data_IF_848726350556
#
_entry.id   IF_848726350556
#
_cell.length_a   1.000
_cell.length_b   1.000
_cell.length_c   1.000
_cell.angle_alpha   90.00
_cell.angle_beta   90.00
_cell.angle_gamma   90.00
#
_symmetry.space_group_name_H-M   'P 1'
#
loop_
_entity.id
_entity.type
_entity.pdbx_description
1 polymer ?
#
# COMPACT_ATOMS: atom_id res chain seq x y z
N UNK A 1 21.39 33.38 -16.36
CA UNK A 1 20.19 33.12 -17.93
C UNK A 1 19.79 31.43 -17.75
N UNK A 2 18.18 31.37 -17.90
CA UNK A 2 17.60 30.19 -17.91
C UNK A 2 17.97 29.46 -19.65
N UNK A 3 17.98 28.51 -19.87
CA UNK A 3 18.64 27.81 -20.86
C UNK A 3 16.93 27.69 -21.71
N UNK A 4 17.02 27.72 -23.09
CA UNK A 4 15.69 27.49 -23.92
C UNK A 4 15.27 26.13 -23.57
N UNK A 5 15.84 24.90 -22.77
CA UNK A 5 15.23 23.92 -22.52
C UNK A 5 14.07 24.01 -21.43
N UNK A 6 15.03 24.86 -20.29
CA UNK A 6 14.15 25.01 -18.86
C UNK A 6 13.02 25.95 -19.56
N UNK A 7 13.28 26.96 -20.50
CA UNK A 7 11.87 27.83 -20.64
C UNK A 7 10.57 27.18 -21.34
N UNK A 8 10.81 26.17 -22.26
CA UNK A 8 9.98 25.51 -22.98
C UNK A 8 9.62 24.79 -21.90
N UNK A 9 9.90 24.09 -20.94
CA UNK A 9 9.42 23.31 -19.75
C UNK A 9 8.18 24.03 -18.91
N UNK A 10 8.56 25.87 -18.55
CA UNK A 10 8.25 26.19 -17.90
C UNK A 10 6.56 26.06 -18.52
N UNK A 11 6.80 26.72 -20.08
CA UNK A 11 5.43 26.87 -20.48
C UNK A 11 4.89 25.95 -20.79
N UNK A 12 5.20 24.26 -20.49
CA UNK A 12 4.61 23.08 -20.87
C UNK A 12 3.68 22.99 -19.24
N UNK A 13 4.27 23.76 -18.47
CA UNK A 13 4.01 23.20 -17.11
C UNK A 13 3.24 24.29 -16.66
N UNK A 14 3.06 25.43 -16.74
CA UNK A 14 2.15 26.42 -16.80
C UNK A 14 0.42 25.95 -18.24
N UNK A 15 0.63 25.57 -18.95
CA UNK A 15 -0.51 24.78 -20.25
C UNK A 15 -0.69 23.86 -19.16
N UNK A 16 -0.37 22.70 -18.65
CA UNK A 16 -0.32 21.51 -17.95
C UNK A 16 -1.39 21.89 -16.12
N UNK A 17 -0.86 22.98 -15.94
CA UNK A 17 -1.47 23.07 -14.40
C UNK A 17 -2.89 23.39 -15.30
N UNK A 18 -3.01 24.64 -16.26
CA UNK A 18 -4.36 25.26 -16.64
C UNK A 18 -5.79 23.56 -16.87
N UNK A 19 -4.56 22.40 -17.78
CA UNK A 19 -5.51 21.66 -18.50
C UNK A 19 -5.83 20.75 -17.34
N UNK A 20 -5.13 20.45 -16.11
CA UNK A 20 -5.23 19.90 -14.96
C UNK A 20 -6.30 20.04 -14.18
N UNK A 21 -6.68 21.47 -13.99
CA UNK A 21 -7.96 22.06 -13.96
C UNK A 21 -8.91 21.78 -14.69
N UNK A 22 -8.88 21.32 -15.73
CA UNK A 22 -9.98 21.38 -16.66
C UNK A 22 -10.89 20.12 -16.65
N UNK A 23 -9.66 18.94 -16.27
CA UNK A 23 -10.01 17.17 -16.13
C UNK A 23 -10.49 17.38 -14.86
N UNK A 24 -9.56 17.90 -14.04
CA UNK A 24 -9.97 17.67 -12.53
C UNK A 24 -10.96 18.62 -12.28
N UNK A 25 -12.35 18.63 -13.01
CA UNK A 25 -13.05 19.54 -12.11
C UNK A 25 -13.74 19.71 -10.92
N UNK A 26 -13.96 18.05 -10.52
CA UNK A 26 -14.51 17.86 -9.32
C UNK A 26 -13.43 17.74 -8.01
N UNK A 27 -12.16 18.32 -8.31
CA UNK A 27 -10.85 18.50 -7.54
C UNK A 27 -10.79 16.53 -6.92
N UNK A 28 -10.76 15.51 -7.17
CA UNK A 28 -11.03 13.76 -6.90
C UNK A 28 -9.87 13.42 -6.52
N UNK A 29 -8.20 14.67 -7.19
CA UNK A 29 -6.78 14.26 -6.79
C UNK A 29 -6.38 14.32 -5.60
N UNK A 30 -6.17 13.79 -4.52
CA UNK A 30 -5.57 14.26 -3.53
C UNK A 30 -4.70 15.78 -3.28
N UNK A 31 -5.55 16.52 -2.34
CA UNK A 31 -4.88 17.48 -2.40
C UNK A 31 -5.70 18.94 -3.49
N UNK A 32 -6.19 18.64 -4.15
CA UNK A 32 -6.38 19.45 -5.17
C UNK A 32 -7.45 20.41 -5.06
N UNK A 33 -8.52 19.78 -3.55
CA UNK A 33 -9.50 20.54 -3.24
C UNK A 33 -9.17 21.82 -2.43
N UNK A 34 -7.96 21.60 -2.35
CA UNK A 34 -7.36 22.50 -0.88
C UNK A 34 -6.56 23.43 -1.89
N UNK A 35 -5.46 23.31 -3.21
CA UNK A 35 -4.99 24.18 -3.70
C UNK A 35 -5.57 24.71 -5.00
N UNK A 36 -6.97 23.77 -6.19
CA UNK A 36 -7.13 24.18 -7.04
C UNK A 36 -6.68 24.77 -8.23
N UNK A 37 -5.54 23.87 -8.29
CA UNK A 37 -4.19 23.72 -9.39
C UNK A 37 -3.90 25.74 -9.36
N UNK A 38 -4.06 26.34 -8.53
CA UNK A 38 -3.58 27.60 -8.16
C UNK A 38 -1.78 27.60 -7.65
N UNK A 39 -1.28 28.76 -8.21
CA UNK A 39 0.28 28.70 -7.71
C UNK A 39 -0.19 30.30 -7.83
N UNK A 40 0.82 30.81 -6.44
CA UNK A 40 0.78 32.00 -6.19
C UNK A 40 1.92 33.04 -6.78
N UNK A 41 1.86 34.04 -6.66
CA UNK A 41 2.77 35.24 -7.34
C UNK A 41 4.48 34.49 -7.33
N UNK A 42 4.79 34.99 -8.64
CA UNK A 42 6.35 34.98 -8.76
C UNK A 42 7.34 35.59 -7.82
N UNK A 43 8.37 34.86 -7.63
CA UNK A 43 9.47 36.05 -6.85
C UNK A 43 10.38 36.35 -7.60
N UNK A 44 10.58 37.50 -7.10
CA UNK A 44 11.95 38.15 -7.72
C UNK A 44 13.03 38.08 -7.34
N UNK A 45 14.12 38.44 -8.23
CA UNK A 45 15.80 37.52 -8.09
C UNK A 45 16.10 38.02 -7.14
N UNK A 46 15.94 39.73 -6.33
CA UNK A 46 16.33 40.14 -5.07
C UNK A 46 15.79 39.05 -3.87
N UNK A 47 14.53 38.73 -3.68
CA UNK A 47 14.35 37.86 -2.50
C UNK A 47 14.78 36.52 -2.66
N UNK A 48 15.43 36.14 -4.16
CA UNK A 48 16.40 34.84 -4.35
C UNK A 48 17.15 35.03 -3.56
N UNK A 49 18.15 36.22 -3.95
CA UNK A 49 19.10 36.32 -3.33
C UNK A 49 19.32 36.70 -2.00
N UNK A 50 18.74 37.28 -1.28
CA UNK A 50 17.98 37.44 -0.32
C UNK A 50 18.26 36.34 0.84
N UNK A 51 17.23 35.39 0.10
CA UNK A 51 17.34 33.62 0.71
C UNK A 51 18.47 33.08 0.75
N UNK A 52 19.39 33.13 -0.94
CA UNK A 52 20.84 32.25 -0.97
C UNK A 52 21.80 32.93 -0.02
N UNK A 53 21.51 34.31 0.44
CA UNK A 53 22.62 34.38 0.68
C UNK A 53 22.37 34.75 2.57
N UNK A 54 21.17 34.32 2.89
CA UNK A 54 20.81 34.33 4.21
C UNK A 54 21.49 32.60 4.90
N UNK A 55 21.44 31.96 3.83
CA UNK A 55 21.29 30.65 4.31
C UNK A 55 22.77 29.86 3.66
N UNK A 56 23.43 31.00 2.90
CA UNK A 56 24.65 30.85 2.39
C UNK A 56 24.88 29.41 1.43
N UNK A 57 23.97 29.47 0.82
CA UNK A 57 23.71 28.43 -0.47
C UNK A 57 23.20 29.27 -1.72
N UNK A 58 22.94 28.16 -3.12
CA UNK A 58 22.51 28.72 -3.82
C UNK A 58 21.64 27.17 -4.31
N UNK A 59 20.46 28.38 -4.52
CA UNK A 59 19.16 27.23 -4.72
C UNK A 59 19.43 26.33 -6.62
N UNK A 60 19.25 24.77 -6.94
CA UNK A 60 19.24 24.84 -8.13
C UNK A 60 18.43 25.43 -8.86
N UNK A 61 19.12 25.67 -10.14
CA UNK A 61 18.50 26.36 -11.26
C UNK A 61 17.30 25.78 -11.90
N UNK A 62 16.66 24.65 -11.65
CA UNK A 62 14.87 24.34 -11.96
C UNK A 62 14.78 24.97 -10.74
N UNK A 63 14.79 24.84 -9.77
CA UNK A 63 13.83 25.43 -8.12
C UNK A 63 13.92 26.86 -8.58
N UNK A 64 14.68 27.72 -9.05
CA UNK A 64 14.81 28.98 -9.43
C UNK A 64 14.03 29.26 -10.53
N UNK A 65 13.78 28.43 -11.19
CA UNK A 65 13.17 28.95 -12.56
C UNK A 65 11.60 28.77 -12.01
N UNK A 66 11.25 27.73 -11.29
CA UNK A 66 9.70 27.74 -11.29
C UNK A 66 9.38 29.10 -10.21
N UNK A 67 10.30 29.45 -9.15
CA UNK A 67 9.91 30.12 -8.22
C UNK A 67 9.56 32.03 -9.10
N UNK A 68 10.73 32.37 -10.37
CA UNK A 68 11.05 32.66 -11.37
C UNK A 68 9.36 33.63 -12.10
N UNK A 69 9.86 32.07 -12.57
CA UNK A 69 8.69 31.91 -13.92
C UNK A 69 7.46 31.38 -13.60
N UNK A 70 6.98 30.36 -12.52
CA UNK A 70 5.53 29.47 -12.63
C UNK A 70 5.29 30.60 -11.26
N UNK A 71 5.22 30.69 -10.26
CA UNK A 71 5.12 31.60 -8.87
C UNK A 71 5.56 30.75 -7.42
N UNK A 72 5.01 31.01 -6.66
CA UNK A 72 5.62 30.85 -5.45
C UNK A 72 4.17 31.01 -4.10
N UNK A 73 4.19 29.94 -3.31
CA UNK A 73 3.28 29.83 -2.49
C UNK A 73 1.86 30.02 -3.08
N UNK A 74 0.53 29.86 -2.49
CA UNK A 74 -0.81 29.88 -2.74
C UNK A 74 -1.54 29.42 -1.51
N UNK A 75 -2.56 29.05 -2.01
CA UNK A 75 -4.01 28.99 -1.15
C UNK A 75 -3.88 27.75 -0.37
N UNK A 76 -2.84 26.71 -0.59
CA UNK A 76 -3.00 25.83 0.22
C UNK A 76 -2.61 25.50 1.67
N UNK A 77 -2.95 24.30 2.53
CA UNK A 77 -1.99 24.24 3.68
C UNK A 77 -0.48 24.51 3.68
N UNK A 78 -0.44 25.60 4.93
CA UNK A 78 0.89 26.38 5.27
C UNK A 78 1.12 27.26 3.99
N UNK A 79 0.10 27.80 2.87
CA UNK A 79 0.21 28.56 1.88
C UNK A 79 0.75 28.00 0.91
N UNK A 80 0.85 27.17 0.67
CA UNK A 80 1.70 26.19 -0.31
C UNK A 80 0.77 26.40 -1.54
N UNK A 81 1.62 26.44 -2.85
CA UNK A 81 1.60 26.69 -4.30
C UNK A 81 1.07 25.11 -4.85
N UNK A 82 0.10 25.71 -6.03
CA UNK A 82 -0.22 23.91 -6.40
C UNK A 82 0.78 23.48 -6.80
N UNK A 83 0.86 21.83 -6.59
CA UNK A 83 1.81 20.91 -6.00
C UNK A 83 1.31 19.25 -5.68
N UNK A 84 1.78 18.18 -5.62
CA UNK A 84 1.99 16.48 -5.14
C UNK A 84 1.13 17.13 -3.85
N UNK A 85 0.13 16.13 -3.32
CA UNK A 85 -0.35 16.44 -1.93
C UNK A 85 -0.75 17.21 -1.54
N UNK A 86 0.09 18.17 -0.50
CA UNK A 86 -0.31 19.27 0.33
C UNK A 86 0.52 20.88 -0.66
N UNK A 87 0.95 20.50 -1.56
CA UNK A 87 2.00 21.50 -2.63
C UNK A 87 3.16 21.54 -1.55
N UNK A 88 3.67 23.26 -2.82
CA UNK A 88 5.24 23.11 -2.83
C UNK A 88 4.72 24.37 -1.79
N UNK A 89 6.04 24.44 -0.24
CA UNK A 89 5.99 25.54 0.34
C UNK A 89 6.65 26.63 -0.23
N UNK A 90 6.13 27.85 0.42
CA UNK A 90 6.27 28.98 -0.17
C UNK A 90 8.16 29.36 -0.02
N UNK A 91 9.08 29.99 -0.48
CA UNK A 91 10.15 29.74 -0.56
C UNK A 91 10.44 30.70 1.05
N UNK A 92 11.06 29.85 1.92
CA UNK A 92 11.38 30.88 3.20
C UNK A 92 10.65 30.41 4.34
N UNK A 93 9.46 29.64 3.77
CA UNK A 93 8.90 28.99 4.83
C UNK A 93 8.79 27.66 5.49
N UNK A 94 8.77 27.13 6.22
CA UNK A 94 8.64 25.58 6.95
C UNK A 94 10.17 25.06 6.78
N UNK A 95 11.17 26.00 6.45
CA UNK A 95 12.71 25.58 6.28
C UNK A 95 13.66 24.85 7.00
N UNK A 96 12.82 25.25 8.49
CA UNK A 96 13.60 24.29 9.71
C UNK A 96 12.88 22.81 10.05
N UNK A 97 11.48 22.27 9.46
CA UNK A 97 11.28 21.16 9.48
C UNK A 97 11.88 20.09 9.41
N UNK A 98 12.77 19.73 8.93
CA UNK A 98 14.27 18.46 9.43
C UNK A 98 14.98 19.14 10.29
N UNK A 99 15.02 20.44 10.40
CA UNK A 99 16.46 20.48 11.24
C UNK A 99 16.13 21.78 12.30
N UNK A 100 15.35 21.75 13.31
CA UNK A 100 14.86 22.92 14.17
C UNK A 100 15.53 23.96 14.73
N UNK A 101 16.72 23.63 15.11
CA UNK A 101 17.43 24.10 16.02
C UNK A 101 18.19 25.46 14.94
N UNK A 102 18.67 25.05 14.29
CA UNK A 102 19.86 26.13 13.18
C UNK A 102 19.98 25.98 11.65
N UNK A 103 18.86 25.90 10.76
CA UNK A 103 18.54 25.47 9.38
C UNK A 103 20.04 26.00 8.60
N UNK A 104 20.31 27.40 9.16
CA UNK A 104 21.64 27.90 8.38
C UNK A 104 22.67 27.40 8.63
N UNK A 105 22.67 26.21 9.45
CA UNK A 105 24.36 25.81 10.07
C UNK A 105 24.21 24.13 8.76
N UNK A 106 23.07 24.04 8.45
CA UNK A 106 23.31 22.54 7.78
C UNK A 106 22.60 22.48 6.79
N UNK A 107 22.05 23.98 5.74
CA UNK A 107 21.46 23.72 4.88
C UNK A 107 22.57 24.00 3.81
N UNK A 108 23.89 24.69 4.13
CA UNK A 108 25.18 24.96 3.36
C UNK A 108 26.10 23.80 3.07
N UNK A 109 25.73 23.16 3.88
CA UNK A 109 26.61 21.37 3.60
C UNK A 109 26.23 20.39 2.60
N UNK A 110 26.96 19.60 2.45
CA UNK A 110 26.51 18.52 1.53
C UNK A 110 25.58 17.85 1.50
N UNK A 111 24.53 17.40 0.92
CA UNK A 111 24.09 16.36 0.92
C UNK A 111 24.52 15.09 1.18
N UNK A 112 23.86 14.24 2.63
CA UNK A 112 24.87 12.87 2.83
C UNK A 112 23.66 11.23 2.26
N UNK A 113 23.04 11.94 1.56
CA UNK A 113 21.88 11.14 1.44
C UNK A 113 22.13 10.98 -0.20
N UNK A 114 22.13 9.31 -0.85
CA UNK A 114 22.24 9.75 -2.35
C UNK A 114 20.84 8.29 -2.44
N UNK A 115 20.81 8.90 -3.81
CA UNK A 115 19.83 7.37 -5.12
C UNK A 115 20.47 5.77 -4.02
N UNK A 116 19.39 4.99 -4.13
CA UNK A 116 19.91 3.84 -3.59
C UNK A 116 20.74 3.11 -2.37
N UNK A 117 21.12 4.11 -1.79
CA UNK A 117 21.67 3.92 -0.44
C UNK A 117 21.37 2.60 0.57
N UNK A 118 21.93 1.81 0.41
CA UNK A 118 22.13 0.47 1.59
C UNK A 118 21.33 0.69 2.88
N UNK A 119 20.85 -0.55 3.16
CA UNK A 119 20.43 -0.56 4.65
C UNK A 119 21.40 -0.22 5.57
N UNK A 120 22.56 -0.95 5.33
CA UNK A 120 23.58 -0.12 6.29
C UNK A 120 23.98 0.86 6.94
N UNK A 121 24.30 1.78 5.26
CA UNK A 121 24.80 2.91 5.53
C UNK A 121 23.14 3.94 5.86
N UNK A 122 22.29 3.58 5.60
CA UNK A 122 21.12 4.15 6.66
C UNK A 122 20.87 3.79 8.10
N UNK A 123 21.14 2.70 8.62
CA UNK A 123 21.09 2.16 9.50
C UNK A 123 22.63 3.06 10.50
N UNK A 124 23.70 2.83 9.96
CA UNK A 124 24.86 3.90 10.90
C UNK A 124 24.84 4.74 10.50
N UNK A 125 24.24 5.69 9.42
CA UNK A 125 23.56 7.08 9.61
C UNK A 125 22.92 7.44 10.87
N UNK A 126 21.41 6.96 10.99
CA UNK A 126 20.53 6.85 12.09
C UNK A 126 20.86 6.44 14.15
N UNK A 127 22.12 5.47 13.42
CA UNK A 127 22.11 4.50 14.56
C UNK A 127 22.32 5.48 15.74
N UNK A 128 22.86 6.45 15.85
CA UNK A 128 23.44 7.48 17.07
C UNK A 128 22.04 8.03 17.69
N UNK A 129 20.68 8.40 16.95
CA UNK A 129 19.55 8.29 17.56
C UNK A 129 18.64 7.23 17.62
N UNK A 130 18.50 6.43 17.27
CA UNK A 130 17.60 4.98 16.50
C UNK A 130 18.34 4.07 17.93
N UNK A 131 19.55 4.07 18.65
CA UNK A 131 20.28 2.73 19.27
C UNK A 131 20.38 3.37 20.68
N UNK A 132 20.30 4.64 21.17
CA UNK A 132 20.04 6.11 22.05
C UNK A 132 18.97 6.77 22.61
N UNK A 133 18.33 5.43 24.12
CA UNK A 133 17.13 5.56 24.47
C UNK A 133 17.16 7.09 25.45
N UNK A 134 18.43 7.93 25.31
CA UNK A 134 18.71 8.62 26.47
C UNK A 134 19.69 9.61 25.71
N UNK A 135 19.53 9.96 24.47
CA UNK A 135 20.18 11.05 23.74
C UNK A 135 19.26 12.52 23.60
N UNK A 136 20.07 13.80 24.58
CA UNK A 136 19.88 14.83 24.90
C UNK A 136 19.22 15.46 23.33
N UNK A 137 17.95 16.24 23.71
CA UNK A 137 17.19 16.84 23.04
C UNK A 137 18.36 17.56 21.82
N UNK A 138 19.27 18.54 22.33
CA UNK A 138 20.18 19.24 21.76
C UNK A 138 21.57 18.68 20.78
N UNK A 139 21.56 17.05 20.92
CA UNK A 139 22.22 15.78 20.45
C UNK A 139 21.54 14.91 19.49
N UNK A 140 19.67 15.19 19.28
CA UNK A 140 18.75 14.47 18.45
C UNK A 140 18.86 15.41 17.75
N UNK A 141 18.88 16.95 17.80
CA UNK A 141 18.71 18.17 17.08
C UNK A 141 19.64 18.14 16.05
N UNK A 142 21.24 18.09 16.74
CA UNK A 142 22.11 17.81 15.67
C UNK A 142 22.51 17.04 15.02
N UNK A 143 22.32 15.46 15.53
CA UNK A 143 21.66 14.35 14.28
C UNK A 143 21.16 14.21 13.30
N UNK A 144 19.64 14.99 13.51
CA UNK A 144 19.18 15.37 12.29
C UNK A 144 19.59 16.40 11.35
N UNK A 145 19.92 17.56 11.86
CA UNK A 145 20.88 18.19 11.38
C UNK A 145 21.73 17.51 10.26
N UNK A 146 22.59 16.58 10.79
CA UNK A 146 23.44 15.91 9.69
C UNK A 146 23.11 14.79 9.06
N UNK A 147 21.40 14.21 9.25
CA UNK A 147 21.04 13.57 8.14
C UNK A 147 20.59 14.05 7.15
N UNK A 148 19.82 15.13 7.58
CA UNK A 148 19.33 16.18 6.38
C UNK A 148 19.76 17.30 6.02
N UNK A 149 21.42 16.88 6.05
CA UNK A 149 22.07 18.35 5.63
C UNK A 149 21.76 18.43 4.16
N UNK A 150 22.02 19.46 3.78
CA UNK A 150 22.03 20.93 2.33
C UNK A 150 20.40 20.17 2.12
N UNK A 151 19.41 19.82 2.45
CA UNK A 151 18.34 19.22 2.14
C UNK A 151 17.04 20.73 2.46
N UNK A 152 16.90 21.28 1.84
CA UNK A 152 15.08 21.83 1.92
C UNK A 152 13.90 21.20 1.94
N UNK A 153 13.12 21.27 2.18
CA UNK A 153 11.73 21.09 2.96
C UNK A 153 11.58 21.71 1.90
N UNK A 154 10.45 21.30 0.91
CA UNK A 154 9.64 21.68 -0.41
C UNK A 154 7.93 21.65 -0.05
N UNK A 155 7.64 20.45 0.68
CA UNK A 155 6.47 20.48 0.85
C UNK A 155 6.07 19.31 1.92
N UNK A 156 5.04 18.77 2.08
CA UNK A 156 4.67 17.63 2.51
C UNK A 156 3.41 16.98 2.35
N UNK A 157 3.72 15.10 2.45
CA UNK A 157 2.90 14.39 2.01
C UNK A 157 1.32 13.66 2.71
N UNK A 158 1.81 14.55 4.10
CA UNK A 158 0.70 14.25 5.07
C UNK A 158 1.62 13.70 6.48
N UNK A 159 1.35 13.59 7.59
CA UNK A 159 2.07 12.88 8.65
C UNK A 159 3.01 12.79 8.97
N UNK A 160 4.38 12.47 8.90
CA UNK A 160 5.53 12.69 8.95
C UNK A 160 6.22 12.57 7.30
N UNK A 161 5.44 12.47 6.33
CA UNK A 161 6.16 12.34 5.22
C UNK A 161 6.40 14.03 4.35
N UNK A 162 7.52 14.12 3.94
CA UNK A 162 7.94 15.59 3.38
C UNK A 162 8.69 15.13 2.39
N UNK A 163 9.06 16.23 1.62
CA UNK A 163 9.43 16.55 0.33
C UNK A 163 10.79 17.41 0.46
N UNK A 164 11.91 16.41 0.33
CA UNK A 164 13.28 17.54 0.39
C UNK A 164 13.54 17.37 -1.28
N UNK A 165 14.39 19.61 -1.53
CA UNK A 165 14.74 19.35 -2.25
C UNK A 165 16.66 19.40 -2.22
N UNK A 166 17.14 18.84 -2.56
CA UNK A 166 18.91 18.58 -2.79
C UNK A 166 19.41 20.50 -3.19
N UNK A 167 19.53 20.82 -2.04
CA UNK A 167 20.52 22.03 -2.37
C UNK A 167 22.17 21.56 -3.07
N UNK A 168 22.94 21.16 -2.31
CA UNK A 168 24.35 20.92 -2.55
C UNK A 168 25.07 19.49 -2.78
N UNK A 169 25.76 19.17 -2.83
CA UNK A 169 26.60 17.57 -3.70
C UNK A 169 25.97 17.38 -4.88
N UNK A 170 26.46 16.09 -5.24
CA UNK A 170 26.39 15.55 -6.50
C UNK A 170 24.67 15.48 -7.44
N UNK A 171 23.93 15.16 -5.97
CA UNK A 171 22.63 15.41 -6.79
C UNK A 171 21.68 16.65 -6.51
N UNK A 172 22.34 17.53 -6.49
CA UNK A 172 21.69 19.14 -6.23
C UNK A 172 20.69 18.91 -7.29
N UNK A 173 19.07 19.66 -6.77
CA UNK A 173 18.40 19.51 -7.57
C UNK A 173 17.57 18.59 -7.73
N UNK A 174 17.60 17.23 -7.27
CA UNK A 174 16.53 15.98 -7.27
C UNK A 174 15.91 16.07 -5.61
N UNK A 175 15.12 15.81 -5.83
CA UNK A 175 14.12 15.90 -4.48
C UNK A 175 14.03 14.17 -4.29
N UNK A 176 14.06 14.13 -2.56
CA UNK A 176 13.96 13.03 -2.09
C UNK A 176 12.56 13.13 -1.12
N UNK A 177 12.12 11.87 -0.50
CA UNK A 177 10.80 11.65 0.36
C UNK A 177 11.42 11.43 1.50
N UNK A 178 11.07 12.08 2.21
CA UNK A 178 11.56 12.07 3.76
C UNK A 178 10.69 11.60 4.54
N UNK A 179 11.14 10.91 5.69
CA UNK A 179 10.21 10.16 6.64
C UNK A 179 10.74 10.69 8.08
N UNK A 180 9.96 11.53 8.67
CA UNK A 180 10.16 11.91 10.03
C UNK A 180 10.61 11.24 11.26
N UNK A 181 9.99 9.43 10.87
CA UNK A 181 9.93 8.32 11.88
C UNK A 181 11.13 8.03 11.09
N UNK A 182 12.52 8.64 10.31
CA UNK A 182 13.81 8.11 9.64
C UNK A 182 12.96 6.96 8.79
N UNK A 183 12.14 6.27 8.30
CA UNK A 183 12.29 5.29 7.15
C UNK A 183 13.28 5.66 6.02
N UNK A 184 13.64 4.67 5.30
CA UNK A 184 14.87 4.76 4.67
C UNK A 184 14.23 6.11 3.46
N UNK A 185 14.90 6.73 3.17
CA UNK A 185 14.58 7.88 2.13
C UNK A 185 14.26 7.67 0.61
N UNK A 186 13.72 8.00 0.26
CA UNK A 186 13.61 7.58 -1.45
C UNK A 186 13.61 8.71 -2.48
N UNK A 187 14.64 8.83 -3.68
CA UNK A 187 15.02 9.71 -4.08
C UNK A 187 13.62 9.30 -5.55
N UNK A 188 13.32 10.28 -5.71
CA UNK A 188 12.76 10.68 -7.39
C UNK A 188 13.08 10.00 -8.09
N UNK A 189 12.55 9.64 -9.06
CA UNK A 189 13.64 8.68 -10.53
C UNK A 189 13.63 10.11 -11.32
N UNK A 190 12.97 11.78 -11.21
CA UNK A 190 13.13 12.68 -11.77
C UNK A 190 14.57 13.48 -11.65
N UNK A 191 15.25 13.73 -12.67
CA UNK A 191 16.88 14.62 -12.40
C UNK A 191 16.75 15.71 -12.07
N UNK A 192 15.91 16.34 -11.97
CA UNK A 192 15.40 17.62 -10.84
C UNK A 192 13.90 18.28 -10.32
N UNK A 193 14.10 19.01 -9.77
CA UNK A 193 12.81 19.68 -9.27
C UNK A 193 11.18 19.80 -10.41
N UNK A 194 12.20 20.89 -11.85
CA UNK A 194 11.14 20.59 -12.59
C UNK A 194 10.46 19.55 -13.41
N UNK A 195 11.97 18.72 -13.50
CA UNK A 195 11.05 17.37 -14.08
C UNK A 195 10.02 16.44 -13.31
N UNK A 196 10.46 16.48 -12.03
CA UNK A 196 9.22 16.14 -10.96
C UNK A 196 8.08 16.55 -11.07
N UNK A 197 7.81 18.10 -11.29
CA UNK A 197 6.81 18.49 -11.01
C UNK A 197 5.99 18.59 -11.75
N UNK A 198 6.56 18.33 -12.92
CA UNK A 198 5.76 18.14 -14.86
C UNK A 198 5.59 17.02 -14.84
N UNK A 199 6.13 15.86 -13.89
CA UNK A 199 5.69 14.65 -14.02
C UNK A 199 4.21 14.72 -13.30
N UNK A 200 4.45 15.29 -12.03
CA UNK A 200 2.74 14.78 -11.46
C UNK A 200 1.56 15.59 -11.83
N UNK A 201 2.16 16.66 -12.78
CA UNK A 201 1.35 17.51 -14.29
C UNK A 201 0.66 16.31 -15.19
N UNK A 202 1.64 15.65 -15.31
CA UNK A 202 1.69 14.59 -17.04
C UNK A 202 1.15 13.29 -15.65
N UNK A 203 0.65 12.88 -14.80
CA UNK A 203 -0.08 11.94 -13.99
C UNK A 203 -1.58 12.24 -13.86
N UNK A 204 -2.00 14.00 -13.78
CA UNK A 204 -3.44 14.16 -14.19
C UNK A 204 -4.01 14.61 -15.64
N UNK A 205 -3.16 14.93 -15.99
CA UNK A 205 -2.76 15.17 -17.45
C UNK A 205 -3.25 13.82 -19.00
N UNK A 206 -2.77 12.98 -18.54
CA UNK A 206 -2.50 11.73 -19.41
C UNK A 206 -4.21 10.65 -19.35
N UNK A 207 -4.26 10.95 -20.32
CA UNK A 207 -5.61 9.91 -20.66
C UNK A 207 -5.82 8.83 -19.73
N UNK A 208 -5.26 8.57 -18.63
CA UNK A 208 -5.33 7.71 -18.17
C UNK A 208 -5.49 8.25 -16.85
N UNK A 209 -6.24 8.00 -16.16
CA UNK A 209 -6.55 9.02 -14.54
C UNK A 209 -6.43 7.68 -13.66
N UNK A 210 -5.40 8.06 -12.89
CA UNK A 210 -5.16 6.93 -11.74
C UNK A 210 -6.08 7.57 -10.86
N UNK A 211 -6.90 6.75 -10.03
CA UNK A 211 -8.05 6.97 -9.17
C UNK A 211 -7.34 7.02 -7.63
N UNK A 212 -6.02 6.94 -7.68
CA UNK A 212 -5.49 6.64 -6.08
C UNK A 212 -4.30 7.31 -6.56
N UNK A 213 -4.16 8.60 -5.99
CA UNK A 213 -3.35 10.03 -6.03
C UNK A 213 -1.77 9.44 -5.02
N UNK A 214 -1.84 9.04 -3.74
CA UNK A 214 -1.07 8.97 -3.10
C UNK A 214 0.14 8.06 -3.46
N UNK A 215 0.09 7.29 -4.94
CA UNK A 215 1.33 6.62 -5.57
C UNK A 215 2.15 6.86 -6.06
N UNK A 216 2.16 8.62 -6.09
CA UNK A 216 3.38 9.41 -7.31
C UNK A 216 4.33 9.48 -6.65
N UNK A 217 4.52 9.05 -5.35
CA UNK A 217 5.85 9.31 -4.32
C UNK A 217 6.82 8.56 -4.32
N UNK A 218 6.85 7.09 -4.81
CA UNK A 218 7.92 6.00 -4.69
C UNK A 218 7.32 4.93 -6.09
N UNK A 219 6.77 5.24 -7.33
CA UNK A 219 7.52 4.68 -8.15
C UNK A 219 7.30 5.58 -9.14
N UNK A 220 8.15 4.53 -10.33
CA UNK A 220 8.52 4.72 -12.15
C UNK A 220 7.31 5.46 -12.56
N UNK A 221 6.95 6.39 -12.61
CA UNK A 221 5.82 7.18 -13.37
C UNK A 221 5.93 7.07 -15.02
N UNK A 222 5.47 8.15 -15.37
CA UNK A 222 5.46 8.29 -17.03
C UNK A 222 4.69 6.98 -17.61
N UNK A 223 4.85 6.96 -18.89
CA UNK A 223 3.76 6.46 -19.62
C UNK A 223 4.14 5.38 -19.47
N UNK A 224 3.05 4.07 -19.61
CA UNK A 224 3.60 2.50 -19.59
C UNK A 224 4.54 1.84 -20.50
N UNK A 225 5.07 2.94 -21.72
CA UNK A 225 5.81 2.40 -22.92
C UNK A 225 7.48 3.19 -22.14
N UNK A 226 7.49 4.05 -21.55
CA UNK A 226 8.32 4.72 -20.83
C UNK A 226 8.99 3.74 -19.85
N UNK A 227 7.68 3.35 -18.57
CA UNK A 227 8.53 2.28 -18.03
C UNK A 227 9.13 1.02 -18.78
N UNK A 228 8.20 0.24 -19.84
CA UNK A 228 8.45 -0.92 -19.97
C UNK A 228 10.19 -0.35 -20.38
N UNK A 229 10.54 0.76 -21.21
CA UNK A 229 11.89 1.17 -21.83
C UNK A 229 12.57 1.20 -20.54
N UNK A 230 12.57 1.45 -19.05
CA UNK A 230 13.36 1.12 -18.35
C UNK A 230 13.72 0.14 -17.71
N UNK A 231 12.13 -0.68 -17.73
CA UNK A 231 12.05 -2.15 -17.36
C UNK A 231 13.13 -3.05 -18.58
N UNK A 232 13.24 -3.27 -19.96
CA UNK A 232 14.18 -3.66 -20.74
C UNK A 232 15.49 -3.18 -21.04
N UNK A 233 15.80 -2.23 -20.63
CA UNK A 233 17.23 -1.64 -20.29
C UNK A 233 18.29 -1.37 -18.82
N UNK A 234 17.21 -1.67 -17.96
CA UNK A 234 17.82 -2.35 -16.79
C UNK A 234 18.49 -3.43 -16.43
N UNK A 235 19.28 -3.90 -16.11
CA UNK A 235 20.22 -4.78 -15.46
C UNK A 235 20.09 -5.31 -14.22
N UNK A 236 18.98 -4.14 -13.31
CA UNK A 236 19.15 -3.82 -11.86
C UNK A 236 17.59 -4.48 -11.40
N UNK A 237 17.36 -5.66 -10.92
CA UNK A 237 16.41 -6.46 -10.97
C UNK A 237 15.11 -5.58 -9.74
N UNK A 238 15.29 -4.89 -8.69
CA UNK A 238 14.70 -4.11 -7.85
C UNK A 238 14.36 -3.04 -8.84
N UNK A 239 15.11 -1.80 -10.02
CA UNK A 239 14.28 -1.22 -10.76
C UNK A 239 13.12 -2.25 -11.32
N UNK A 240 13.54 -3.13 -11.78
CA UNK A 240 12.64 -4.21 -12.79
C UNK A 240 11.45 -4.44 -11.85
N UNK A 241 11.44 -4.49 -10.78
CA UNK A 241 10.19 -4.76 -9.68
C UNK A 241 9.27 -3.42 -9.85
N UNK A 242 10.37 -2.51 -9.67
CA UNK A 242 9.41 -1.07 -9.38
C UNK A 242 8.82 -0.68 -10.32
N UNK A 243 9.38 -1.36 -11.87
CA UNK A 243 8.56 -1.00 -13.06
C UNK A 243 7.52 -1.35 -13.30
N UNK A 244 7.87 -3.24 -12.85
CA UNK A 244 6.32 -3.64 -12.84
C UNK A 244 5.54 -3.81 -11.99
N UNK A 245 5.62 -2.72 -10.48
CA UNK A 245 5.46 -2.28 -9.66
C UNK A 245 4.09 -0.87 -10.18
N UNK A 246 4.86 -0.03 -10.80
CA UNK A 246 4.67 1.06 -11.85
C UNK A 246 3.16 0.87 -12.77
N UNK A 247 3.70 -0.67 -13.65
CA UNK A 247 2.53 -0.93 -14.36
C UNK A 247 1.68 -1.82 -13.70
N UNK A 248 1.28 -2.54 -12.49
CA UNK A 248 0.35 -2.49 -11.89
C UNK A 248 -0.25 -1.80 -11.37
N UNK A 249 0.13 -0.35 -11.34
CA UNK A 249 -1.35 0.58 -10.67
C UNK A 249 -1.92 1.33 -11.68
N UNK A 250 -1.62 0.97 -13.25
CA UNK A 250 -1.88 1.53 -14.73
C UNK A 250 -3.42 0.91 -14.28
N UNK A 251 -4.61 1.67 -14.91
CA UNK A 251 -6.14 1.31 -15.06
C UNK A 251 -6.30 0.23 -16.38
N UNK A 252 -5.37 0.25 -17.08
CA UNK A 252 -5.11 0.03 -18.87
C UNK A 252 -3.92 0.38 -19.42
N UNK A 253 -3.30 -1.34 -20.06
CA UNK A 253 -2.15 -1.10 -20.75
C UNK A 253 -2.28 -1.73 -22.35
N UNK A 254 -1.93 -1.34 -23.04
CA UNK A 254 -1.81 -1.91 -24.37
C UNK A 254 -1.63 -3.53 -24.71
N UNK A 255 -2.20 -3.79 -25.84
CA UNK A 255 -1.85 -5.34 -25.74
C UNK A 255 -0.37 -5.43 -26.17
N UNK A 256 0.52 -5.00 -27.00
CA UNK A 256 1.81 -4.98 -27.44
C UNK A 256 2.43 -5.11 -26.50
N UNK A 257 2.38 -3.84 -25.05
CA UNK A 257 2.90 -3.87 -23.70
C UNK A 257 3.26 -5.43 -23.36
N UNK A 258 1.40 -6.33 -23.12
CA UNK A 258 1.60 -7.52 -22.57
C UNK A 258 2.58 -8.82 -23.44
N UNK A 259 2.07 -8.16 -25.23
CA UNK A 259 3.29 -9.14 -25.45
C UNK A 259 4.53 -9.38 -25.10
N UNK A 260 5.15 -8.15 -24.95
CA UNK A 260 6.53 -7.72 -24.27
C UNK A 260 6.76 -8.67 -23.17
N UNK A 261 5.69 -8.02 -21.90
CA UNK A 261 5.84 -8.82 -20.86
C UNK A 261 5.30 -10.20 -20.67
N UNK A 262 5.22 -10.78 -21.50
CA UNK A 262 4.79 -12.02 -21.71
C UNK A 262 5.80 -12.79 -21.75
N UNK A 263 6.19 -12.20 -23.21
CA UNK A 263 8.25 -13.06 -23.79
C UNK A 263 8.94 -13.13 -22.26
N UNK A 264 9.09 -11.92 -21.68
CA UNK A 264 9.92 -11.48 -20.21
C UNK A 264 9.34 -12.57 -19.12
N UNK A 265 8.43 -13.20 -19.32
CA UNK A 265 7.73 -13.83 -17.60
C UNK A 265 8.16 -15.33 -17.56
N UNK A 266 9.34 -15.69 -18.44
CA UNK A 266 10.06 -17.14 -18.42
C UNK A 266 10.97 -16.74 -17.48
N UNK A 267 11.45 -15.27 -17.13
CA UNK A 267 12.50 -14.77 -15.82
C UNK A 267 11.78 -15.58 -14.82
N UNK A 268 13.16 -16.35 -13.62
CA UNK A 268 12.67 -17.15 -12.29
C UNK A 268 12.43 -16.03 -11.20
N UNK A 269 12.18 -16.44 -10.68
CA UNK A 269 12.25 -15.49 -9.20
C UNK A 269 10.91 -14.44 -9.15
N UNK A 270 11.42 -13.81 -8.19
CA UNK A 270 10.23 -12.57 -7.57
C UNK A 270 9.96 -11.54 -9.21
N UNK A 271 10.88 -11.37 -10.42
CA UNK A 271 10.58 -10.83 -11.40
C UNK A 271 9.44 -11.90 -12.09
N UNK A 272 9.63 -12.93 -12.11
CA UNK A 272 8.66 -14.17 -12.84
C UNK A 272 7.36 -13.82 -12.51
N UNK A 273 7.41 -14.03 -11.02
CA UNK A 273 6.00 -13.63 -10.42
C UNK A 273 5.49 -12.63 -10.00
N UNK A 274 6.14 -11.23 -10.26
CA UNK A 274 5.51 -10.03 -10.62
C UNK A 274 4.87 -9.93 -11.84
N UNK A 275 5.80 -10.52 -12.79
CA UNK A 275 5.05 -10.15 -14.67
C UNK A 275 3.62 -11.49 -14.15
N UNK A 276 3.84 -12.65 -14.30
CA UNK A 276 2.49 -13.15 -13.67
C UNK A 276 1.51 -12.25 -13.11
N UNK A 277 1.85 -11.49 -12.24
CA UNK A 277 0.62 -10.91 -11.52
C UNK A 277 0.18 -9.54 -12.16
N UNK A 278 0.91 -9.16 -13.23
CA UNK A 278 0.78 -8.05 -13.87
C UNK A 278 -0.36 -8.30 -15.15
N UNK A 279 -0.23 -9.80 -15.92
CA UNK A 279 -0.88 -10.65 -17.04
C UNK A 279 -1.84 -11.01 -15.94
N UNK A 280 -2.22 -11.07 -15.01
CA UNK A 280 -3.29 -11.46 -14.42
C UNK A 280 -4.08 -10.73 -14.47
N UNK A 281 -3.75 -9.05 -13.96
CA UNK A 281 -4.51 -7.91 -13.22
C UNK A 281 -5.04 -7.47 -15.20
N UNK A 282 -4.13 -7.72 -15.88
CA UNK A 282 -4.61 -6.94 -17.53
C UNK A 282 -5.25 -7.98 -18.39
N UNK A 283 -4.99 -9.43 -18.61
CA UNK A 283 -5.43 -10.23 -19.37
C UNK A 283 -5.19 -11.48 -18.87
N UNK A 284 -6.14 -11.90 -17.73
CA UNK A 284 -6.11 -13.25 -17.51
C UNK A 284 -5.86 -14.64 -18.22
N UNK A 285 -6.67 -14.45 -19.80
CA UNK A 285 -6.73 -15.42 -20.85
C UNK A 285 -5.76 -16.08 -21.10
N UNK A 286 -4.15 -14.70 -21.20
CA UNK A 286 -2.80 -14.20 -21.57
C UNK A 286 -1.82 -14.97 -20.22
N UNK A 287 -2.35 -14.95 -19.11
CA UNK A 287 -1.90 -15.28 -17.93
C UNK A 287 -2.16 -16.88 -17.57
N UNK A 288 -3.27 -17.52 -18.11
CA UNK A 288 -3.74 -18.68 -17.57
C UNK A 288 -3.20 -20.19 -17.92
N UNK A 289 -2.05 -20.10 -19.32
CA UNK A 289 -1.43 -21.29 -19.03
C UNK A 289 -0.19 -21.48 -18.72
N UNK A 290 -0.32 -20.16 -17.93
CA UNK A 290 1.07 -20.11 -17.34
C UNK A 290 0.80 -20.31 -15.39
N UNK A 291 -0.03 -19.80 -14.98
CA UNK A 291 -0.74 -19.94 -13.40
C UNK A 291 -0.98 -21.57 -12.97
N UNK A 292 -1.39 -22.30 -13.83
CA UNK A 292 -0.88 -23.67 -13.57
C UNK A 292 -0.12 -24.28 -13.31
N UNK A 293 1.36 -24.39 -14.04
CA UNK A 293 2.24 -24.74 -13.50
C UNK A 293 2.86 -23.89 -12.71
N UNK A 294 3.22 -22.35 -12.40
CA UNK A 294 3.61 -21.34 -11.37
C UNK A 294 2.37 -22.24 -10.08
N UNK A 295 1.63 -22.47 -10.09
CA UNK A 295 0.50 -23.18 -9.07
C UNK A 295 1.42 -24.32 -8.56
N UNK A 296 2.19 -25.23 -8.97
CA UNK A 296 2.78 -26.11 -8.61
C UNK A 296 4.10 -25.73 -7.51
N UNK A 297 4.27 -24.66 -7.80
CA UNK A 297 5.52 -23.92 -7.09
C UNK A 297 5.43 -23.05 -5.81
N UNK A 298 4.21 -22.14 -6.59
CA UNK A 298 3.70 -20.83 -5.52
C UNK A 298 2.03 -20.93 -5.74
N UNK A 299 1.42 -21.83 -4.91
CA UNK A 299 0.22 -21.79 -4.97
C UNK A 299 -0.52 -20.31 -4.67
N UNK A 300 -0.08 -20.19 -3.49
CA UNK A 300 -0.84 -18.62 -2.44
C UNK A 300 -0.46 -18.00 -3.47
N UNK A 301 0.44 -17.17 -4.23
CA UNK A 301 0.42 -15.94 -5.11
C UNK A 301 -0.16 -16.19 -6.18
N UNK A 302 -0.76 -17.44 -7.10
CA UNK A 302 -1.52 -17.70 -7.97
C UNK A 302 -3.15 -17.40 -7.49
N UNK A 303 -3.22 -18.02 -5.91
CA UNK A 303 -5.00 -17.67 -5.68
C UNK A 303 -4.93 -16.22 -4.93
N UNK A 304 -3.99 -15.49 -4.55
CA UNK A 304 -3.88 -14.06 -4.55
C UNK A 304 -4.20 -13.37 -5.41
N UNK A 305 -3.61 -13.79 -6.86
CA UNK A 305 -3.50 -12.91 -8.19
C UNK A 305 -4.78 -13.05 -8.64
N UNK A 306 -5.73 -14.23 -8.62
CA UNK A 306 -6.65 -14.79 -9.36
C UNK A 306 -7.98 -13.98 -8.42
N UNK A 307 -7.76 -14.00 -6.76
CA UNK A 307 -8.80 -13.32 -6.07
C UNK A 307 -9.21 -11.79 -6.39
N UNK A 308 -7.86 -11.15 -6.07
CA UNK A 308 -7.49 -9.48 -6.68
C UNK A 308 -8.00 -8.92 -8.03
N UNK A 309 -7.42 -9.73 -8.60
CA UNK A 309 -7.90 -9.42 -10.16
C UNK A 309 -8.67 -10.17 -11.19
N UNK A 310 -9.10 -11.43 -10.83
CA UNK A 310 -9.90 -12.15 -12.07
C UNK A 310 -10.33 -13.17 -10.88
N UNK A 311 -11.24 -12.59 -10.07
CA UNK A 311 -12.34 -13.59 -9.12
C UNK A 311 -13.83 -13.94 -9.91
N UNK A 312 -13.94 -13.27 -10.78
CA UNK A 312 -15.12 -14.11 -11.96
C UNK A 312 -14.43 -15.20 -12.34
N UNK A 313 -13.14 -15.76 -12.71
CA UNK A 313 -12.29 -16.76 -13.01
C UNK A 313 -11.86 -17.75 -12.06
N UNK A 314 -12.66 -17.19 -10.92
CA UNK A 314 -12.27 -18.56 -9.46
C UNK A 314 -12.90 -20.03 -9.89
N UNK A 315 -13.99 -20.48 -10.55
CA UNK A 315 -14.34 -21.39 -11.43
C UNK A 315 -12.96 -22.15 -12.15
N UNK A 316 -12.16 -21.67 -12.85
CA UNK A 316 -11.29 -22.68 -13.29
C UNK A 316 -10.30 -23.62 -12.57
N UNK A 317 -10.35 -22.89 -11.41
CA UNK A 317 -9.17 -23.61 -10.51
C UNK A 317 -9.85 -24.44 -9.53
N UNK A 318 -11.22 -24.94 -9.80
CA UNK A 318 -11.90 -25.71 -8.78
C UNK A 318 -11.34 -27.10 -8.32
N UNK A 319 -10.77 -27.55 -10.38
CA UNK A 319 -10.20 -28.77 -10.33
C UNK A 319 -9.27 -28.75 -9.84
N UNK A 320 -8.44 -28.19 -10.12
CA UNK A 320 -7.10 -27.96 -9.32
C UNK A 320 -7.25 -28.04 -8.00
N UNK A 321 -8.16 -26.83 -7.20
CA UNK A 321 -8.37 -27.03 -5.27
C UNK A 321 -8.52 -28.03 -5.02
N UNK A 322 -9.38 -28.76 -5.72
CA UNK A 322 -10.00 -30.35 -5.29
C UNK A 322 -8.77 -31.72 -4.96
N UNK A 323 -8.14 -31.21 -6.48
CA UNK A 323 -6.76 -32.27 -6.99
C UNK A 323 -5.17 -32.30 -5.62
N UNK A 324 -5.30 -30.43 -5.08
CA UNK A 324 -4.12 -29.94 -4.32
C UNK A 324 -4.76 -30.09 -3.09
N UNK A 325 -5.94 -30.14 -2.50
CA UNK A 325 -6.55 -29.20 -1.51
C UNK A 325 -5.77 -29.98 -0.44
N UNK A 326 -5.58 -31.11 -0.15
CA UNK A 326 -4.83 -32.04 0.62
C UNK A 326 -3.02 -31.63 1.10
N UNK A 327 -2.73 -30.98 0.32
CA UNK A 327 -1.28 -30.20 0.34
C UNK A 327 -1.36 -28.32 0.68
N UNK A 328 -2.61 -28.02 1.07
CA UNK A 328 -2.85 -27.02 2.03
C UNK A 328 -2.83 -27.12 3.22
N UNK A 329 -1.47 -26.83 3.82
CA UNK A 329 -1.22 -26.58 4.70
C UNK A 329 -0.89 -25.80 5.72
N UNK A 330 -0.99 -24.52 5.02
CA UNK A 330 -0.56 -23.21 6.11
C UNK A 330 -2.09 -22.06 5.92
N UNK A 331 -2.21 -21.49 7.20
CA UNK A 331 -3.43 -20.31 7.00
C UNK A 331 -3.87 -19.86 6.03
N UNK A 332 -2.63 -18.73 5.09
CA UNK A 332 -2.98 -17.81 4.28
C UNK A 332 -3.26 -18.67 2.81
N UNK A 333 -3.06 -19.79 2.67
CA UNK A 333 -3.12 -20.26 1.40
C UNK A 333 -4.64 -20.70 1.43
N UNK A 334 -5.26 -21.40 2.27
CA UNK A 334 -5.96 -21.73 3.08
C UNK A 334 -7.43 -20.76 2.97
N UNK A 335 -7.14 -19.68 3.43
CA UNK A 335 -7.74 -18.78 3.42
C UNK A 335 -8.19 -17.81 2.33
N UNK A 336 -6.97 -18.02 0.82
CA UNK A 336 -7.42 -17.38 -0.24
C UNK A 336 -8.06 -18.45 -1.13
N UNK A 337 -7.79 -19.85 -1.03
CA UNK A 337 -8.49 -21.04 -1.32
C UNK A 337 -10.00 -20.80 -1.11
N UNK A 338 -10.63 -20.53 0.46
CA UNK A 338 -11.92 -20.37 0.71
C UNK A 338 -12.65 -19.19 0.06
N UNK A 339 -11.87 -18.54 -0.27
CA UNK A 339 -12.00 -16.53 -1.27
C UNK A 339 -12.40 -16.96 -2.61
N UNK A 340 -11.45 -17.96 -3.06
CA UNK A 340 -11.67 -18.20 -4.58
C UNK A 340 -13.36 -19.27 -4.30
N UNK A 341 -13.42 -20.21 -3.64
CA UNK A 341 -14.53 -20.91 -3.31
C UNK A 341 -15.96 -20.83 -2.98
N UNK A 342 -15.95 -19.38 -2.48
CA UNK A 342 -16.87 -18.54 -2.20
C UNK A 342 -17.52 -17.70 -3.35
N UNK A 343 -16.68 -17.25 -4.41
CA UNK A 343 -17.07 -16.35 -5.45
C UNK A 343 -17.40 -17.73 -6.78
N UNK A 344 -17.05 -18.98 -6.30
CA UNK A 344 -18.19 -19.89 -7.46
C UNK A 344 -19.09 -19.79 -6.94
N UNK A 345 -20.09 -19.49 -5.87
CA UNK A 345 -20.97 -19.45 -5.74
C UNK A 345 -21.65 -20.98 -5.80
N UNK A 346 -20.89 -21.71 -5.43
CA UNK A 346 -21.25 -23.32 -5.12
C UNK A 346 -21.41 -23.61 -3.83
N UNK A 347 -21.81 -24.74 -3.52
CA UNK A 347 -21.50 -25.70 -2.20
C UNK A 347 -20.54 -26.13 -2.07
N UNK A 348 -19.15 -25.89 -1.68
CA UNK A 348 -17.80 -25.77 -1.35
C UNK A 348 -17.61 -26.32 0.11
N UNK A 349 -18.66 -26.70 1.00
CA UNK A 349 -18.63 -27.37 2.58
C UNK A 349 -18.02 -28.53 1.97
N UNK A 350 -18.37 -29.58 1.33
CA UNK A 350 -17.81 -30.59 1.28
C UNK A 350 -15.98 -31.27 0.78
N UNK A 351 -16.09 -29.76 0.08
CA UNK A 351 -14.48 -29.89 -0.30
C UNK A 351 -13.35 -29.23 1.00
N UNK A 352 -13.86 -28.47 1.95
CA UNK A 352 -13.51 -27.77 3.29
C UNK A 352 -13.78 -28.90 4.28
N UNK A 353 -14.84 -29.44 4.79
CA UNK A 353 -15.18 -30.08 6.02
C UNK A 353 -14.16 -31.19 6.80
N UNK A 354 -12.84 -31.56 5.34
CA UNK A 354 -11.59 -32.23 6.08
C UNK A 354 -10.55 -31.98 7.25
N UNK A 355 -10.71 -30.25 6.62
CA UNK A 355 -10.06 -29.29 7.52
C UNK A 355 -10.58 -29.29 8.81
N UNK A 356 -11.77 -29.64 9.27
CA UNK A 356 -11.95 -29.95 10.62
C UNK A 356 -11.17 -30.52 11.34
N UNK A 357 -10.45 -31.40 11.01
CA UNK A 357 -9.37 -32.31 12.36
C UNK A 357 -7.81 -31.52 11.98
N UNK A 358 -7.90 -30.76 11.02
CA UNK A 358 -6.04 -30.14 10.61
C UNK A 358 -5.34 -29.73 12.10
N UNK A 359 -4.25 -29.76 12.58
CA UNK A 359 -3.78 -29.68 13.65
C UNK A 359 -3.37 -28.24 13.55
N UNK A 360 -3.33 -27.13 12.97
CA UNK A 360 -3.68 -25.89 12.55
C UNK A 360 -4.78 -25.12 13.37
N UNK A 361 -5.05 -24.63 14.57
CA UNK A 361 -5.96 -23.98 14.89
C UNK A 361 -6.58 -22.89 14.16
N UNK A 362 -5.73 -22.36 13.34
CA UNK A 362 -6.09 -20.66 12.36
C UNK A 362 -6.85 -21.78 10.89
N UNK A 363 -6.55 -22.59 10.87
CA UNK A 363 -7.10 -23.13 9.51
C UNK A 363 -8.44 -23.80 10.01
N UNK A 364 -8.55 -24.62 11.04
CA UNK A 364 -9.80 -24.81 11.82
C UNK A 364 -10.75 -23.61 11.50
N UNK A 365 -10.18 -22.40 12.13
CA UNK A 365 -11.23 -21.06 12.73
C UNK A 365 -11.24 -20.47 11.32
N UNK A 366 -10.71 -20.91 10.25
CA UNK A 366 -11.10 -20.31 8.92
C UNK A 366 -12.23 -20.89 8.48
N UNK A 367 -11.67 -21.81 8.34
CA UNK A 367 -12.88 -23.66 8.02
C UNK A 367 -14.44 -22.94 8.23
N UNK A 368 -14.73 -22.38 10.05
CA UNK A 368 -15.62 -22.62 10.35
C UNK A 368 -16.45 -21.20 9.52
N UNK A 369 -15.69 -19.97 10.20
CA UNK A 369 -15.89 -18.88 9.21
C UNK A 369 -16.55 -19.50 7.90
N UNK A 370 -15.87 -19.99 6.89
CA UNK A 370 -16.38 -20.37 5.71
C UNK A 370 -17.45 -21.20 5.36
N UNK A 371 -17.50 -22.10 6.19
CA UNK A 371 -19.03 -22.56 6.49
C UNK A 371 -20.19 -22.20 6.72
N UNK A 372 -19.65 -21.11 7.88
CA UNK A 372 -20.87 -20.10 7.74
C UNK A 372 -21.47 -19.15 6.69
N UNK A 373 -20.50 -18.85 5.86
CA UNK A 373 -20.77 -18.39 5.06
C UNK A 373 -21.98 -18.75 3.79
N UNK A 374 -22.13 -20.19 4.20
CA UNK A 374 -22.86 -21.01 2.91
C UNK A 374 -24.22 -20.83 3.38
N UNK A 375 -25.17 -20.82 2.46
CA UNK A 375 -26.77 -19.95 2.62
C UNK A 375 -27.03 -21.63 2.88
N UNK A 376 -26.78 -22.94 2.84
CA UNK A 376 -26.93 -24.55 3.33
C UNK A 376 -26.16 -25.04 4.07
N UNK A 377 -25.52 -24.26 5.52
CA UNK A 377 -24.84 -24.35 6.17
C UNK A 377 -25.37 -25.08 7.30
N UNK A 378 -26.59 -25.72 7.19
CA UNK A 378 -27.25 -26.38 7.99
C UNK A 378 -26.83 -27.59 7.88
N UNK A 379 -26.56 -28.14 6.59
CA UNK A 379 -26.23 -29.45 6.18
C UNK A 379 -25.20 -29.95 6.53
N UNK A 380 -24.12 -28.90 7.25
CA UNK A 380 -22.74 -29.34 7.69
C UNK A 380 -22.72 -29.56 9.06
N UNK A 381 -24.16 -29.86 9.84
CA UNK A 381 -24.45 -29.54 11.20
C UNK A 381 -22.84 -30.41 12.30
N UNK A 382 -23.31 -31.36 11.59
CA UNK A 382 -22.20 -32.40 12.57
C UNK A 382 -20.64 -32.00 12.54
N UNK A 383 -20.45 -30.59 11.38
CA UNK A 383 -19.00 -30.73 11.09
C UNK A 383 -18.94 -29.10 12.28
N UNK A 384 -20.03 -28.44 12.38
CA UNK A 384 -20.03 -27.56 13.66
C UNK A 384 -20.52 -27.97 14.83
N UNK A 385 -20.76 -29.22 15.14
CA UNK A 385 -20.48 -29.76 16.37
C UNK A 385 -18.82 -30.87 16.64
N UNK A 386 -18.26 -30.34 16.08
CA UNK A 386 -16.98 -30.42 15.82
C UNK A 386 -16.40 -29.64 16.55
N UNK A 387 -16.57 -28.57 15.74
CA UNK A 387 -15.82 -27.14 16.21
C UNK A 387 -16.11 -26.81 17.18
N UNK A 388 -17.50 -26.71 18.00
CA UNK A 388 -17.70 -26.83 19.52
C UNK A 388 -17.59 -27.20 19.93
N UNK A 389 -16.55 -28.20 20.45
CA UNK A 389 -15.84 -29.21 21.25
C UNK A 389 -14.37 -29.24 21.25
N UNK A 390 -14.30 -28.65 19.90
CA UNK A 390 -12.37 -28.03 19.54
C UNK A 390 -11.96 -27.64 20.96
N UNK A 391 -10.44 -27.75 20.96
CA UNK A 391 -9.68 -27.41 22.22
C UNK A 391 -9.39 -25.83 22.21
N UNK A 392 -9.38 -25.53 20.92
CA UNK A 392 -8.89 -24.06 20.88
C UNK A 392 -10.21 -23.03 21.08
N UNK A 393 -9.99 -22.16 21.98
CA UNK A 393 -11.28 -21.07 22.28
C UNK A 393 -11.81 -20.43 20.93
N UNK A 394 -10.49 -20.06 20.14
CA UNK A 394 -10.60 -19.63 18.68
C UNK A 394 -11.38 -19.91 17.72
N UNK A 395 -11.43 -21.33 18.04
CA UNK A 395 -12.14 -22.17 16.71
C UNK A 395 -13.85 -22.58 17.53
N UNK A 396 -13.89 -22.72 18.93
CA UNK A 396 -15.21 -22.78 19.34
C UNK A 396 -16.13 -21.17 19.16
N UNK A 397 -15.25 -19.86 19.24
CA UNK A 397 -15.77 -18.67 19.04
C UNK A 397 -16.09 -18.77 17.27
N UNK A 398 -15.46 -19.14 16.61
CA UNK A 398 -15.48 -19.17 15.04
C UNK A 398 -17.18 -19.84 15.06
N UNK A 399 -16.92 -21.19 15.13
CA UNK A 399 -18.11 -22.26 15.29
C UNK A 399 -19.38 -21.48 15.77
N UNK A 400 -19.29 -21.20 17.39
CA UNK A 400 -20.51 -20.40 17.56
C UNK A 400 -20.66 -19.42 16.70
N UNK A 401 -20.22 -18.45 16.15
CA UNK A 401 -20.43 -17.48 15.17
C UNK A 401 -20.99 -17.80 13.82
N UNK A 402 -20.19 -18.69 13.07
CA UNK A 402 -20.67 -19.13 12.01
C UNK A 402 -22.32 -20.06 12.30
N UNK A 403 -22.78 -20.19 13.62
CA UNK A 403 -24.28 -21.01 13.54
C UNK A 403 -24.79 -20.03 13.55
N UNK A 404 -25.03 -18.68 13.78
CA UNK A 404 -25.94 -17.52 13.16
C UNK A 404 -27.31 -18.08 12.41
N UNK A 405 -28.22 -17.65 13.04
CA UNK A 405 -29.36 -17.76 12.09
C UNK A 405 -29.70 -20.01 12.16
N UNK A 406 -29.06 -20.56 12.70
CA UNK A 406 -29.35 -21.97 12.72
C UNK A 406 -29.64 -22.52 14.15
N UNK A 407 -31.11 -22.50 13.85
CA UNK A 407 -31.80 -23.25 15.58
C UNK A 407 -32.27 -24.75 15.22
N UNK A 408 -31.39 -25.46 16.15
CA UNK A 408 -31.12 -27.06 15.50
C UNK A 408 -31.40 -27.68 17.26
N UNK A 409 -32.40 -27.81 17.87
CA UNK A 409 -32.48 -28.56 18.92
C UNK A 409 -31.04 -29.21 19.64
N UNK A 410 -30.47 -29.95 18.67
CA UNK A 410 -29.31 -30.89 19.31
C UNK A 410 -28.48 -29.98 19.08
N UNK A 411 -28.16 -29.18 19.00
CA UNK A 411 -27.19 -28.24 19.01
C UNK A 411 -27.25 -27.44 20.77
N UNK A 412 -28.56 -27.96 21.55
CA UNK A 412 -28.71 -27.50 22.79
C UNK A 412 -27.80 -28.38 23.87
N UNK A 413 -27.27 -29.58 23.44
CA UNK A 413 -26.82 -30.36 24.03
C UNK A 413 -25.09 -30.23 24.44
N UNK A 414 -24.86 -29.64 23.20
CA UNK A 414 -23.14 -28.94 23.12
C UNK A 414 -23.19 -27.52 23.31
N UNK A 415 -24.25 -26.70 23.56
CA UNK A 415 -24.29 -25.18 24.07
C UNK A 415 -24.14 -25.29 25.35
N UNK A 416 -24.74 -26.36 25.89
CA UNK A 416 -24.89 -26.95 27.68
C UNK A 416 -23.31 -27.10 27.98
N UNK A 417 -22.66 -27.94 26.87
CA UNK A 417 -21.11 -28.41 27.53
C UNK A 417 -20.37 -27.49 27.73
N UNK A 418 -20.43 -26.51 26.56
CA UNK A 418 -19.64 -24.93 26.46
C UNK A 418 -19.73 -24.32 27.71
N UNK A 419 -21.81 -24.08 27.76
CA UNK A 419 -21.12 -23.50 29.25
C UNK A 419 -21.04 -24.00 30.18
N UNK A 420 -20.77 -25.34 30.40
CA UNK A 420 -20.21 -26.01 31.50
C UNK A 420 -18.51 -25.64 31.48
N UNK A 421 -18.21 -25.97 30.67
CA UNK A 421 -16.75 -25.68 30.56
C UNK A 421 -15.96 -24.39 30.89
N UNK A 422 -16.98 -23.03 30.38
CA UNK A 422 -16.54 -21.84 30.46
C UNK A 422 -17.32 -21.38 32.09
N UNK A 423 -16.55 -21.49 33.26
CA UNK A 423 -17.66 -20.89 34.01
C UNK A 423 -17.56 -19.04 34.31
N UNK A 424 -16.85 -18.41 33.75
CA UNK A 424 -16.95 -17.14 33.07
C UNK A 424 -16.62 -17.01 31.54
N UNK A 425 -16.24 -15.36 31.55
CA UNK A 425 -16.50 -15.05 29.99
C UNK A 425 -14.57 -15.23 29.58
N UNK A 426 -14.51 -15.65 28.36
CA UNK A 426 -13.11 -15.89 27.99
C UNK A 426 -13.32 -16.02 26.36
N UNK A 427 -12.52 -14.78 25.73
CA UNK A 427 -12.38 -15.03 24.07
C UNK A 427 -13.59 -14.65 23.75
N UNK A 428 -14.71 -14.07 24.26
CA UNK A 428 -16.63 -13.77 23.76
C UNK A 428 -16.65 -15.44 23.74
N UNK A 429 -16.58 -16.52 23.92
CA UNK A 429 -17.03 -17.75 23.40
C UNK A 429 -18.91 -17.48 24.52
N UNK A 430 -19.09 -16.60 26.05
CA UNK A 430 -20.29 -16.94 26.47
C UNK A 430 -21.23 -16.14 26.01
N UNK A 431 -20.53 -14.83 25.46
CA UNK A 431 -21.36 -14.21 24.50
C UNK A 431 -21.96 -14.24 23.31
N UNK A 432 -21.14 -15.13 22.62
CA UNK A 432 -21.77 -15.62 21.26
C UNK A 432 -22.12 -16.91 21.71
N UNK A 433 -21.85 -17.49 22.92
CA UNK A 433 -23.06 -19.06 23.24
C UNK A 433 -24.55 -18.07 23.73
N UNK A 434 -24.36 -17.47 24.10
CA UNK A 434 -26.11 -16.72 24.76
C UNK A 434 -26.68 -16.05 24.02
N UNK A 435 -25.76 -15.44 22.70
CA UNK A 435 -26.54 -14.91 21.03
C UNK A 435 -27.10 -16.75 20.12
N UNK A 436 -25.95 -17.20 20.51
CA UNK A 436 -26.99 -18.73 20.09
C UNK A 436 -28.16 -19.08 20.87
N UNK A 437 -28.12 -18.95 22.14
CA UNK A 437 -29.10 -19.57 23.44
C UNK A 437 -30.58 -18.80 22.91
N UNK A 438 -30.56 -17.58 22.87
CA UNK A 438 -31.60 -16.54 22.59
C UNK A 438 -32.92 -17.15 21.81
N UNK A 439 -32.94 -17.32 20.76
CA UNK A 439 -33.76 -18.45 20.30
C UNK A 439 -34.78 -19.40 20.86
N UNK A 440 -33.58 -20.05 21.75
CA UNK A 440 -34.20 -20.69 22.54
C UNK A 440 -34.85 -20.15 23.79
N UNK A 441 -34.55 -18.68 24.61
CA UNK A 441 -35.13 -17.92 25.28
C UNK A 441 -34.25 -18.54 26.45
N UNK A 442 -32.91 -18.86 26.23
CA UNK A 442 -31.71 -19.57 27.20
C UNK A 442 -30.94 -18.77 27.04
N UNK A 443 -30.16 -18.78 28.06
CA UNK A 443 -28.64 -18.31 28.48
C UNK A 443 -27.98 -19.46 28.52
N UNK A 444 -26.67 -19.13 28.52
CA UNK A 444 -25.15 -20.25 29.09
C UNK A 444 -25.57 -20.32 31.07
N UNK A 445 -26.34 -19.36 31.55
CA UNK A 445 -26.84 -19.37 32.56
C UNK A 445 -27.86 -20.29 33.16
N UNK A 446 -29.31 -20.47 32.53
CA UNK A 446 -30.23 -21.03 31.76
C UNK A 446 -30.17 -22.91 31.71
N UNK A 447 -29.15 -22.71 30.66
CA UNK A 447 -28.86 -23.88 29.98
C UNK A 447 -28.43 -24.86 30.67
N UNK A 448 -27.89 -24.39 31.76
CA UNK A 448 -26.82 -25.44 32.78
C UNK A 448 -28.29 -26.32 33.27
N UNK A 449 -28.94 -26.12 33.74
CA UNK A 449 -30.10 -26.29 34.97
C UNK A 449 -31.01 -27.16 34.23
N UNK A 450 -31.37 -27.42 32.44
CA UNK A 450 -32.71 -27.76 32.18
C UNK A 450 -32.41 -29.39 31.98
N UNK A 451 -32.99 -29.83 31.33
CA UNK A 451 -33.38 -31.58 30.81
C UNK A 451 -33.06 -31.30 29.48
N UNK A 452 -32.45 -31.28 28.86
CA UNK A 452 -32.22 -30.99 26.98
C UNK A 452 -33.24 -32.46 26.66
N UNK A 453 -33.47 -33.42 27.35
CA UNK A 453 -34.39 -34.57 26.62
C UNK A 453 -35.94 -34.22 26.28
N UNK A 454 -36.43 -33.04 27.65
CA UNK A 454 -37.74 -32.26 27.68
C UNK A 454 -38.05 -31.17 27.41
N UNK A 455 -36.81 -30.55 26.43
CA UNK A 455 -37.06 -28.98 26.10
C UNK A 455 -37.52 -28.91 24.06
#
# INVERSE_FOLDING_TARGET
MTDQKTLSQIERIKKKLILAKEIDKDFEIFGADSHEYVVGEKVKDEDILEFESNYNVSLPDCYKAFLLYIGNGGKSYQNSAAGPSYGIFPLGENVDEFVYADPKKYLKEDCKLYPEMSDEFWADLTRDIDENEDISNEDFEAELGKIYSGILPIGTQGCTYYYGLVLNGVFKGRIVNVDLDREKPFFTFESNFLDWYERWLDEITSESMTAETDLFHYTLGGSVSHILNVFSTSNDEQIKLECLTGILKKQNIDSKILDVLEEEHKSKGEIGKKLLQVLVKFDYNRARPYLFDFAKEDVLSVFQFVFWYAKDRSSDWLEFIKQNIERINDEKTFQFCTYLLQEMKLDYGGVIVPFSLNENKEIRRQLYYSLGQLENKRDYLDTFIMGLKDDSNWVIHSALQALEGVEDVKLLNHYKRIAERFPKEQDYILTNLDHRLKPFGLTHKTIKKIDIDNY
#
